data_IF_788956941624
#
_entry.id   IF_788956941624
#
_cell.length_a   1.000
_cell.length_b   1.000
_cell.length_c   1.000
_cell.angle_alpha   90.00
_cell.angle_beta   90.00
_cell.angle_gamma   90.00
#
_symmetry.space_group_name_H-M   'P 1'
#
loop_
_entity.id
_entity.type
_entity.pdbx_description
1 polymer ?
#
# COMPACT_ATOMS: atom_id res chain seq x y z
N UNK A 1 -4.17 7.60 -8.20
CA UNK A 1 -4.95 7.06 -6.78
C UNK A 1 -5.82 7.99 -6.60
N UNK A 2 -6.93 7.91 -6.10
CA UNK A 2 -8.08 8.73 -5.12
C UNK A 2 -8.44 8.01 -3.97
N UNK A 3 -8.86 8.57 -2.96
CA UNK A 3 -9.03 8.39 -1.37
C UNK A 3 -11.07 8.55 -1.92
N UNK A 4 -11.55 7.43 -1.30
CA UNK A 4 -12.86 7.52 -1.60
C UNK A 4 -14.12 8.68 -1.24
N UNK A 5 -14.31 8.96 -1.65
CA UNK A 5 -15.63 9.98 -1.63
C UNK A 5 -16.96 9.71 -2.41
N UNK A 6 -18.41 10.11 -1.65
CA UNK A 6 -19.13 10.25 -2.04
C UNK A 6 -19.47 11.38 -3.17
N UNK A 7 -19.35 12.39 -2.99
CA UNK A 7 -18.96 13.61 -3.81
C UNK A 7 -18.45 13.31 -5.14
N UNK A 8 -17.74 11.93 -5.64
CA UNK A 8 -17.26 11.63 -6.71
C UNK A 8 -17.96 9.82 -7.24
N UNK A 9 -19.12 9.71 -6.45
CA UNK A 9 -19.35 8.17 -7.00
C UNK A 9 -19.41 7.17 -5.92
N UNK A 10 -18.37 7.15 -5.15
CA UNK A 10 -18.04 6.32 -3.77
C UNK A 10 -19.04 5.66 -2.86
N UNK A 11 -19.20 4.55 -2.39
CA UNK A 11 -20.02 4.15 -1.42
C UNK A 11 -19.87 4.81 0.16
N UNK A 12 -18.54 5.54 0.14
CA UNK A 12 -18.06 5.97 1.54
C UNK A 12 -17.74 7.00 1.31
N UNK A 13 -17.28 8.31 2.50
CA UNK A 13 -16.23 9.54 2.37
C UNK A 13 -15.14 8.27 3.34
N UNK A 14 -14.33 8.40 2.69
CA UNK A 14 -12.89 7.64 3.80
C UNK A 14 -12.12 9.08 4.03
N UNK A 15 -10.83 8.82 4.50
CA UNK A 15 -9.72 9.50 5.07
C UNK A 15 -8.80 7.95 5.06
N UNK A 16 -7.25 9.08 4.42
CA UNK A 16 -6.22 8.12 4.16
C UNK A 16 -5.35 8.37 5.42
N UNK A 17 -4.29 7.90 6.14
CA UNK A 17 -3.08 8.22 6.73
C UNK A 17 -2.01 7.51 6.31
N UNK A 18 -1.04 7.47 5.46
CA UNK A 18 -0.19 6.63 5.43
C UNK A 18 1.47 7.84 6.47
N UNK A 19 1.66 7.14 7.66
CA UNK A 19 2.63 7.94 8.44
C UNK A 19 4.53 7.40 7.94
N UNK A 20 5.11 8.38 8.41
CA UNK A 20 6.23 8.48 8.23
C UNK A 20 7.40 7.81 8.72
N UNK A 21 6.20 7.05 10.16
CA UNK A 21 7.23 6.23 10.89
C UNK A 21 7.79 7.17 12.11
N UNK A 22 7.68 8.76 11.80
CA UNK A 22 8.21 9.56 12.99
C UNK A 22 7.02 10.02 13.95
N UNK A 23 7.31 9.66 15.39
CA UNK A 23 6.91 10.64 16.25
C UNK A 23 7.23 11.56 16.28
N UNK A 24 6.52 12.85 16.44
CA UNK A 24 6.67 13.96 16.81
C UNK A 24 6.72 14.30 18.39
N UNK A 25 7.60 14.75 18.93
CA UNK A 25 7.14 15.66 20.59
C UNK A 25 7.52 16.78 20.34
N UNK A 26 6.24 16.74 20.93
CA UNK A 26 5.90 18.83 21.28
C UNK A 26 6.63 19.30 22.71
N UNK A 27 7.67 19.83 22.49
CA UNK A 27 8.07 20.57 23.94
C UNK A 27 7.82 22.03 23.53
N UNK A 28 7.64 22.99 24.63
CA UNK A 28 7.85 24.74 24.41
C UNK A 28 8.81 24.83 24.71
N UNK A 29 9.24 25.35 23.37
CA UNK A 29 11.07 25.73 23.24
C UNK A 29 11.13 26.91 24.16
N UNK A 30 10.47 28.10 23.71
CA UNK A 30 10.48 29.33 24.16
C UNK A 30 10.58 28.87 26.20
N UNK A 31 9.76 28.91 26.52
CA UNK A 31 9.14 27.79 28.15
C UNK A 31 10.94 27.28 28.47
N UNK A 32 10.73 26.44 27.78
CA UNK A 32 12.19 25.35 28.31
C UNK A 32 13.09 26.24 28.14
N UNK A 33 13.37 26.96 27.11
CA UNK A 33 15.18 27.94 27.09
C UNK A 33 15.03 29.29 28.62
N UNK A 34 13.55 29.36 28.55
CA UNK A 34 13.23 30.53 29.81
C UNK A 34 13.91 29.94 31.31
N UNK A 35 13.16 28.46 31.95
CA UNK A 35 13.25 27.78 32.46
C UNK A 35 14.79 27.39 32.78
N UNK A 36 15.26 26.72 31.49
CA UNK A 36 16.99 26.50 32.07
C UNK A 36 17.84 27.32 31.86
N UNK A 37 17.49 28.86 31.56
CA UNK A 37 18.58 29.82 31.39
C UNK A 37 18.09 30.28 32.86
N UNK A 38 17.46 29.77 34.09
CA UNK A 38 17.30 30.17 35.89
C UNK A 38 17.46 29.30 36.18
N UNK A 39 17.84 28.08 35.44
CA UNK A 39 18.25 26.75 37.06
C UNK A 39 19.86 26.93 37.30
N UNK A 40 20.68 26.93 38.59
CA UNK A 40 21.64 27.49 38.57
C UNK A 40 22.28 25.97 39.38
N UNK A 41 21.62 24.60 38.86
CA UNK A 41 22.10 23.84 40.04
C UNK A 41 21.72 22.75 38.84
N UNK A 42 22.24 21.03 38.73
CA UNK A 42 21.95 20.36 38.47
C UNK A 42 20.73 19.60 38.57
N UNK A 43 20.69 19.71 39.88
CA UNK A 43 19.46 19.23 40.56
C UNK A 43 17.99 20.13 39.58
N UNK A 44 18.01 21.40 40.00
CA UNK A 44 17.12 21.75 39.43
C UNK A 44 16.59 21.62 37.51
N UNK A 45 18.04 21.10 37.26
CA UNK A 45 17.71 20.71 35.96
C UNK A 45 17.43 19.59 35.93
N UNK A 46 17.58 18.55 36.80
CA UNK A 46 17.06 17.40 36.41
C UNK A 46 15.46 17.12 36.79
N UNK A 47 14.74 18.29 37.38
CA UNK A 47 13.65 18.47 38.37
C UNK A 47 12.80 18.86 36.95
N UNK A 48 13.36 20.09 36.52
CA UNK A 48 12.90 20.74 35.09
C UNK A 48 13.04 19.59 34.14
N UNK A 49 13.48 18.43 33.83
CA UNK A 49 13.24 17.42 32.84
C UNK A 49 12.42 16.86 33.19
N UNK A 50 12.46 16.30 34.73
CA UNK A 50 10.85 15.70 34.98
C UNK A 50 9.67 16.06 34.77
N UNK A 51 9.19 17.84 35.26
CA UNK A 51 8.41 18.36 34.89
C UNK A 51 7.90 18.47 33.72
N UNK A 52 9.08 19.16 32.78
CA UNK A 52 8.77 18.82 30.82
C UNK A 52 8.35 17.19 30.26
N UNK A 53 8.83 16.25 31.20
CA UNK A 53 8.56 14.88 30.49
C UNK A 53 7.02 14.70 30.65
N UNK A 54 6.66 14.84 32.35
CA UNK A 54 4.98 14.63 32.37
C UNK A 54 4.23 16.07 31.29
N UNK A 55 5.22 16.89 30.70
CA UNK A 55 4.10 17.98 29.92
C UNK A 55 4.45 17.31 28.28
N UNK A 56 4.99 16.01 28.33
CA UNK A 56 5.25 15.86 26.85
C UNK A 56 4.17 14.99 25.65
N UNK A 57 3.62 15.97 24.95
CA UNK A 57 2.33 15.51 24.42
C UNK A 57 2.88 15.04 23.23
N UNK A 58 2.29 13.80 22.90
CA UNK A 58 2.68 13.50 21.49
C UNK A 58 2.19 14.12 20.52
N UNK A 59 2.74 14.88 19.61
CA UNK A 59 2.00 15.37 18.39
C UNK A 59 1.19 15.05 17.29
N UNK A 60 0.46 15.29 16.35
CA UNK A 60 0.21 14.57 15.14
C UNK A 60 1.01 13.63 14.29
N UNK A 61 0.71 12.75 14.58
CA UNK A 61 1.32 11.51 13.49
C UNK A 61 1.44 12.24 12.32
N UNK A 62 2.72 12.10 11.24
CA UNK A 62 2.80 13.47 10.28
C UNK A 62 2.21 12.41 9.40
N UNK A 63 2.16 12.62 8.11
CA UNK A 63 2.32 12.58 6.76
C UNK A 63 3.72 12.42 5.92
N UNK A 64 3.84 12.03 4.59
CA UNK A 64 4.96 11.95 4.26
C UNK A 64 4.53 13.25 3.41
N UNK A 65 5.73 14.32 3.85
CA UNK A 65 5.83 15.64 3.02
C UNK A 65 7.38 15.30 2.01
N UNK A 66 6.87 15.78 0.99
CA UNK A 66 8.29 16.18 -0.29
C UNK A 66 7.91 17.41 -0.84
N UNK A 67 8.68 18.61 -0.86
CA UNK A 67 8.89 19.37 -1.46
C UNK A 67 7.79 20.23 -1.34
N UNK A 68 7.17 20.24 0.18
CA UNK A 68 5.82 21.08 0.34
C UNK A 68 4.43 20.49 0.39
N UNK A 69 4.64 19.36 -0.87
CA UNK A 69 3.67 18.63 -1.04
C UNK A 69 2.95 17.21 0.01
N UNK A 70 2.22 16.74 0.18
CA UNK A 70 1.88 15.56 0.68
C UNK A 70 1.44 14.43 -0.20
N UNK A 71 2.33 13.32 0.18
CA UNK A 71 3.17 12.20 -0.76
C UNK A 71 2.69 10.58 -0.28
N UNK A 72 2.13 9.75 -0.80
CA UNK A 72 1.94 9.09 -0.54
C UNK A 72 3.42 7.89 -1.15
N UNK A 73 4.12 7.67 0.03
CA UNK A 73 5.22 6.77 -0.59
C UNK A 73 5.32 5.97 -1.72
N UNK A 74 5.90 5.69 -2.62
CA UNK A 74 5.42 4.56 -3.31
C UNK A 74 6.39 3.34 -2.94
N UNK A 75 7.06 3.42 -1.52
CA UNK A 75 7.42 1.65 -1.61
C UNK A 75 5.81 1.54 -0.50
N UNK A 76 5.69 2.27 -0.17
CA UNK A 76 3.93 1.92 0.55
C UNK A 76 3.13 1.45 -0.28
N UNK A 77 2.57 1.95 -1.41
CA UNK A 77 2.06 1.70 -2.86
C UNK A 77 2.48 0.11 -3.00
N UNK A 78 3.82 0.29 -3.71
CA UNK A 78 4.49 -1.25 -3.83
C UNK A 78 4.10 -2.50 -2.79
N UNK A 79 4.04 -1.84 -1.57
CA UNK A 79 4.54 -3.08 -0.73
C UNK A 79 2.65 -3.36 -0.51
N UNK A 80 1.78 -2.38 -0.13
CA UNK A 80 0.35 -2.67 -0.68
C UNK A 80 0.00 -3.29 -1.35
N UNK A 81 -0.03 -3.15 -3.14
CA UNK A 81 0.15 -4.04 -4.03
C UNK A 81 0.68 -5.35 -4.15
N UNK A 82 1.74 -5.57 -3.53
CA UNK A 82 2.78 -6.86 -3.86
C UNK A 82 1.85 -7.82 -2.59
N UNK A 83 1.63 -7.09 -1.44
CA UNK A 83 0.95 -7.86 -0.57
C UNK A 83 -0.44 -8.62 -1.48
N UNK A 84 -1.28 -7.95 -1.65
CA UNK A 84 -2.48 -7.91 -2.22
C UNK A 84 -2.04 -8.94 -3.47
N UNK A 85 -1.22 -9.06 -4.13
CA UNK A 85 -1.01 -9.77 -5.08
C UNK A 85 -0.41 -11.25 -4.25
N UNK A 86 0.04 -11.19 -3.36
CA UNK A 86 0.67 -12.29 -2.68
C UNK A 86 -0.13 -13.05 -1.73
N UNK A 87 -1.34 -12.42 -1.30
CA UNK A 87 -2.64 -13.21 -0.80
C UNK A 87 -3.61 -13.39 -1.91
N UNK A 88 -3.76 -12.99 -3.19
CA UNK A 88 -4.74 -13.43 -4.61
C UNK A 88 -3.91 -14.34 -5.07
N UNK A 89 -2.87 -15.15 -4.65
CA UNK A 89 -2.53 -16.61 -4.92
C UNK A 89 -2.30 -17.45 -4.48
N UNK A 90 -2.97 -18.52 -4.95
CA UNK A 90 -3.61 -19.82 -4.30
C UNK A 90 -2.71 -21.02 -5.02
N UNK A 91 -2.47 -22.31 -4.04
CA UNK A 91 -1.70 -23.29 -4.83
C UNK A 91 -2.25 -24.28 -6.12
N UNK A 92 -1.18 -24.42 -6.90
CA UNK A 92 -1.67 -25.49 -8.18
C UNK A 92 -0.13 -26.28 -8.19
N UNK A 93 -1.00 -27.80 -8.23
CA UNK A 93 -0.82 -28.58 -7.88
C UNK A 93 1.09 -28.70 -6.91
N UNK A 94 0.26 -28.44 -5.63
CA UNK A 94 1.23 -28.48 -4.45
C UNK A 94 2.21 -27.07 -4.33
N UNK A 95 2.21 -26.40 -5.48
CA UNK A 95 2.90 -24.82 -5.70
C UNK A 95 2.22 -23.73 -5.69
N UNK A 96 3.21 -22.78 -5.08
CA UNK A 96 2.28 -21.54 -4.87
C UNK A 96 3.84 -20.81 -5.36
N UNK A 97 2.74 -19.65 -6.17
CA UNK A 97 3.93 -18.71 -6.68
C UNK A 97 4.29 -17.68 -6.18
N UNK A 98 4.55 -17.19 -4.59
CA UNK A 98 4.39 -16.31 -4.19
C UNK A 98 4.80 -17.14 -1.96
N UNK A 99 5.74 -16.70 -1.84
CA UNK A 99 6.09 -16.95 -0.57
C UNK A 99 5.44 -16.67 0.58
N UNK A 100 5.43 -15.63 0.72
CA UNK A 100 4.71 -14.08 1.61
C UNK A 100 6.68 -14.15 2.45
N UNK A 101 7.03 -12.76 2.31
CA UNK A 101 8.63 -12.76 2.51
C UNK A 101 8.63 -12.55 4.30
N UNK A 102 7.09 -12.18 5.09
CA UNK A 102 7.18 -12.32 6.51
C UNK A 102 6.77 -13.56 6.51
N UNK A 103 7.34 -14.89 6.87
CA UNK A 103 7.78 -16.41 7.32
C UNK A 103 5.93 -16.33 8.12
N UNK A 104 5.47 -17.41 6.99
CA UNK A 104 4.59 -18.68 7.60
C UNK A 104 4.65 -19.48 7.09
N UNK A 105 6.16 -20.64 7.67
CA UNK A 105 5.82 -21.71 7.59
C UNK A 105 4.31 -22.76 7.66
N UNK A 106 3.77 -22.12 8.91
CA UNK A 106 2.43 -22.50 9.16
C UNK A 106 1.23 -21.74 8.81
N UNK A 107 -0.44 -22.24 8.63
CA UNK A 107 -1.19 -21.62 8.63
C UNK A 107 -1.44 -20.53 9.85
N UNK A 108 -1.91 -19.43 9.56
CA UNK A 108 -2.03 -18.58 10.93
C UNK A 108 -3.42 -18.97 11.54
N UNK A 109 -2.97 -19.13 13.13
CA UNK A 109 -4.41 -19.11 13.51
C UNK A 109 -5.01 -17.63 13.88
N UNK A 110 -6.39 -17.79 13.83
CA UNK A 110 -7.19 -16.46 13.60
C UNK A 110 -6.93 -15.41 14.94
N UNK A 111 -6.30 -14.35 15.17
CA UNK A 111 -5.92 -13.54 16.26
C UNK A 111 -7.75 -13.49 16.99
N UNK A 112 -7.88 -12.83 18.21
CA UNK A 112 -8.76 -13.11 19.03
C UNK A 112 -9.70 -11.45 18.19
N UNK A 113 -11.12 -12.11 18.57
CA UNK A 113 -11.85 -11.40 17.79
C UNK A 113 -11.98 -9.21 18.18
N UNK A 114 -11.61 -8.56 17.76
CA UNK A 114 -11.01 -7.47 18.16
C UNK A 114 -9.84 -6.92 18.55
N UNK A 115 -8.78 -7.88 18.57
CA UNK A 115 -7.13 -7.57 18.55
C UNK A 115 -6.90 -7.17 16.89
N UNK A 116 -5.48 -6.49 16.97
CA UNK A 116 -4.90 -5.77 16.18
C UNK A 116 -4.68 -6.97 14.99
N UNK A 117 -5.09 -7.03 13.78
CA UNK A 117 -4.91 -8.02 12.80
C UNK A 117 -6.28 -9.12 12.68
N UNK A 118 -6.78 -9.19 13.29
CA UNK A 118 -8.31 -10.12 13.14
C UNK A 118 -8.60 -10.13 12.11
N UNK A 119 -9.43 -8.68 11.61
CA UNK A 119 -10.18 -8.15 10.44
C UNK A 119 -9.03 -8.29 8.99
N UNK A 120 -7.85 -8.26 9.15
CA UNK A 120 -7.22 -8.66 8.18
C UNK A 120 -6.97 -9.97 8.18
N UNK A 121 -7.17 -10.76 8.74
CA UNK A 121 -6.78 -12.62 9.11
C UNK A 121 -8.50 -12.98 8.30
N UNK A 122 -9.33 -12.50 8.73
CA UNK A 122 -10.80 -13.10 8.20
C UNK A 122 -10.90 -12.76 6.97
N UNK A 123 -10.21 -11.53 6.30
CA UNK A 123 -10.83 -11.15 4.98
C UNK A 123 -9.70 -12.17 3.97
N UNK A 124 -8.31 -12.30 4.55
CA UNK A 124 -7.68 -13.37 3.86
C UNK A 124 -7.55 -14.87 4.14
N UNK A 125 -8.31 -14.94 4.97
CA UNK A 125 -8.60 -16.73 5.50
C UNK A 125 -7.81 -17.61 5.04
N UNK A 126 -8.58 -17.76 3.70
CA UNK A 126 -8.59 -18.69 3.08
C UNK A 126 -7.19 -18.62 2.33
N UNK A 127 -6.31 -17.45 2.00
CA UNK A 127 -5.05 -17.47 1.47
C UNK A 127 -4.13 -17.60 2.42
N UNK A 128 -3.64 -17.38 4.13
CA UNK A 128 -3.30 -17.33 4.54
C UNK A 128 -3.78 -18.96 5.35
N UNK A 129 -4.34 -19.77 4.96
CA UNK A 129 -4.42 -21.36 5.15
C UNK A 129 -3.28 -21.91 4.29
N UNK A 130 -3.03 -21.49 3.67
CA UNK A 130 -1.64 -21.99 2.49
C UNK A 130 -0.57 -22.30 2.70
N UNK A 131 -0.02 -23.72 3.26
CA UNK A 131 1.46 -23.66 3.13
C UNK A 131 2.15 -23.17 1.72
N UNK A 132 3.27 -22.01 2.13
CA UNK A 132 4.55 -21.21 1.37
C UNK A 132 5.32 -21.49 1.58
N UNK A 133 5.91 -22.54 1.99
CA UNK A 133 7.26 -22.82 2.22
C UNK A 133 7.95 -21.62 3.16
N UNK A 134 9.57 -21.70 3.16
CA UNK A 134 10.33 -20.50 3.21
C UNK A 134 9.70 -19.53 2.18
N UNK A 135 10.49 -17.87 3.06
CA UNK A 135 10.77 -17.29 1.95
C UNK A 135 11.55 -16.91 0.98
N UNK A 136 11.56 -16.93 -0.18
CA UNK A 136 12.48 -16.61 -0.99
C UNK A 136 13.77 -15.84 -0.62
N UNK A 137 14.70 -16.63 -0.59
CA UNK A 137 16.12 -15.64 -0.81
C UNK A 137 17.12 -15.90 -2.01
N UNK A 138 17.31 -15.07 -2.98
CA UNK A 138 17.90 -15.03 -3.97
C UNK A 138 19.67 -15.70 -4.05
N UNK A 139 19.85 -15.52 -2.78
CA UNK A 139 21.38 -15.69 -2.43
C UNK A 139 21.24 -16.59 -1.48
N UNK A 140 21.21 -17.53 -1.56
CA UNK A 140 21.79 -19.00 -0.15
C UNK A 140 23.20 -18.54 0.64
N UNK A 141 22.74 -19.02 2.00
CA UNK A 141 23.98 -18.20 2.76
C UNK A 141 25.31 -19.38 1.97
N UNK A 142 25.15 -20.32 1.51
CA UNK A 142 26.17 -21.08 0.90
C UNK A 142 26.58 -20.11 -0.39
N UNK A 143 25.91 -19.02 -0.61
CA UNK A 143 26.55 -17.72 -1.93
C UNK A 143 25.97 -18.67 -3.29
N UNK A 144 24.82 -19.59 -3.04
CA UNK A 144 24.38 -20.10 -4.06
C UNK A 144 23.07 -19.20 -4.95
N UNK A 145 23.13 -18.83 -6.11
CA UNK A 145 21.61 -18.32 -6.63
C UNK A 145 20.79 -19.15 -6.81
N UNK A 146 19.73 -18.75 -6.17
CA UNK A 146 18.52 -19.52 -5.78
C UNK A 146 17.62 -19.14 -6.70
N UNK A 147 16.39 -19.95 -7.70
CA UNK A 147 15.62 -19.28 -8.16
C UNK A 147 14.49 -18.55 -7.26
N UNK A 148 13.94 -17.72 -7.49
CA UNK A 148 12.38 -16.99 -6.50
C UNK A 148 11.27 -17.35 -7.10
N UNK A 149 9.97 -16.94 -6.40
CA UNK A 149 9.04 -17.41 -6.67
C UNK A 149 8.30 -15.93 -7.64
N UNK A 150 7.06 -16.19 -8.27
CA UNK A 150 6.56 -14.88 -9.22
C UNK A 150 6.54 -13.11 -8.69
N UNK A 151 6.57 -13.52 -7.54
CA UNK A 151 6.10 -12.27 -6.59
C UNK A 151 7.59 -11.41 -6.58
N UNK A 152 8.46 -12.30 -5.85
CA UNK A 152 9.48 -12.41 -5.26
C UNK A 152 10.24 -11.35 -6.98
N UNK A 153 10.49 -12.23 -7.78
CA UNK A 153 10.95 -11.79 -9.46
C UNK A 153 10.38 -10.42 -9.53
N UNK A 154 9.13 -10.10 -9.80
CA UNK A 154 8.71 -9.04 -9.87
C UNK A 154 8.83 -7.92 -8.80
N UNK A 155 8.34 -7.55 -7.69
CA UNK A 155 8.58 -7.34 -6.93
C UNK A 155 9.97 -6.94 -6.31
N UNK A 156 10.55 -7.88 -6.12
CA UNK A 156 11.96 -7.77 -5.44
C UNK A 156 12.35 -8.37 -3.88
N UNK A 157 13.24 -9.16 -3.98
CA UNK A 157 12.90 -9.88 -2.18
C UNK A 157 15.13 -9.37 -1.68
N UNK A 158 15.25 -9.81 -0.71
CA UNK A 158 16.58 -9.69 -0.10
C UNK A 158 17.42 -10.99 -1.39
N UNK A 159 18.09 -10.02 -1.88
CA UNK A 159 19.46 -9.83 -2.67
C UNK A 159 18.88 -9.63 -4.32
N UNK A 160 17.70 -9.50 -4.48
CA UNK A 160 17.41 -9.31 -5.52
C UNK A 160 16.43 -8.01 -6.28
N UNK A 161 17.01 -7.35 -7.13
CA UNK A 161 15.93 -6.19 -7.54
C UNK A 161 15.04 -6.28 -8.14
N UNK A 162 13.84 -6.14 -7.82
CA UNK A 162 12.42 -6.11 -8.94
C UNK A 162 12.98 -5.56 -10.09
N UNK A 163 11.54 -5.92 -11.40
CA UNK A 163 11.71 -5.30 -12.33
C UNK A 163 10.88 -3.83 -12.16
N UNK A 164 10.13 -4.11 -11.28
CA UNK A 164 8.79 -3.22 -11.10
C UNK A 164 9.43 -1.89 -9.66
N UNK A 165 9.13 -0.74 -10.38
CA UNK A 165 9.63 0.69 -9.23
C UNK A 165 8.56 1.26 -9.36
N UNK A 166 7.85 1.35 -8.25
CA UNK A 166 6.82 2.52 -7.68
C UNK A 166 7.55 3.76 -7.48
N UNK A 167 7.14 4.74 -7.92
CA UNK A 167 7.30 6.24 -7.72
C UNK A 167 6.26 7.02 -6.47
N UNK A 168 6.58 8.04 -5.85
CA UNK A 168 6.39 8.87 -4.76
C UNK A 168 4.80 9.49 -5.59
N UNK A 169 3.60 8.48 -4.94
CA UNK A 169 2.22 9.60 -5.56
C UNK A 169 2.30 10.76 -4.82
N UNK A 170 2.24 12.06 -5.44
CA UNK A 170 1.88 13.04 -5.51
C UNK A 170 0.57 13.68 -4.93
N UNK A 171 0.54 14.48 -4.45
CA UNK A 171 -1.20 15.26 -3.91
C UNK A 171 -0.60 16.57 -4.30
N UNK A 172 -1.66 16.76 -5.73
CA UNK A 172 -1.76 18.27 -5.67
C UNK A 172 -3.06 19.05 -5.08
N UNK A 173 -2.80 20.04 -4.79
CA UNK A 173 -4.29 20.86 -3.48
C UNK A 173 -4.58 20.07 -2.23
N UNK A 174 -3.57 19.16 -2.31
CA UNK A 174 -4.30 17.93 -0.93
C UNK A 174 -3.84 19.06 0.30
N UNK A 175 -5.35 19.15 0.94
CA UNK A 175 -5.28 20.01 2.39
C UNK A 175 -5.17 18.91 3.89
N UNK A 176 -4.11 18.49 4.00
CA UNK A 176 -4.53 17.50 5.27
C UNK A 176 -5.15 18.18 6.10
N UNK A 177 -6.04 17.08 7.67
CA UNK A 177 -6.27 17.45 8.53
C UNK A 177 -5.78 17.10 9.48
N UNK A 178 -6.52 17.78 10.78
CA UNK A 178 -5.82 17.17 12.15
C UNK A 178 -7.05 16.37 12.53
N UNK A 179 -7.30 15.26 12.77
CA UNK A 179 -8.02 13.96 13.37
C UNK A 179 -7.63 13.48 14.52
N UNK A 180 -8.16 13.47 15.91
CA UNK A 180 -8.41 13.30 16.89
C UNK A 180 -8.98 11.77 17.06
N UNK A 181 -8.30 10.95 17.10
CA UNK A 181 -9.03 9.15 17.00
C UNK A 181 -9.37 8.94 18.44
N UNK A 182 -10.10 7.64 18.72
CA UNK A 182 -10.34 7.14 20.02
C UNK A 182 -9.43 6.48 20.71
N UNK A 183 -9.23 6.72 21.74
CA UNK A 183 -7.82 6.39 22.58
C UNK A 183 -6.55 7.05 22.67
N UNK A 184 -7.06 8.61 22.30
CA UNK A 184 -6.04 9.94 22.50
C UNK A 184 -4.86 9.66 21.45
N UNK A 185 -5.43 8.87 20.24
CA UNK A 185 -4.36 9.37 18.96
C UNK A 185 -4.46 10.27 17.97
N UNK A 186 -3.65 11.06 17.98
CA UNK A 186 -3.38 12.67 17.38
C UNK A 186 -3.12 11.88 15.50
N UNK A 187 -3.63 12.28 14.64
CA UNK A 187 -3.27 12.12 13.52
C UNK A 187 -3.44 13.14 12.36
N UNK A 188 -2.17 13.05 11.03
CA UNK A 188 -2.77 14.53 10.36
C UNK A 188 -3.60 13.50 8.70
N UNK A 189 -4.64 13.77 8.80
CA UNK A 189 -5.40 12.30 7.42
C UNK A 189 -5.65 13.75 6.60
N UNK A 190 -5.28 12.49 5.30
CA UNK A 190 -5.73 13.24 3.72
C UNK A 190 -7.66 13.07 3.81
N UNK A 191 -8.04 14.08 3.50
CA UNK A 191 -8.80 14.14 2.95
C UNK A 191 -10.30 13.53 2.10
N UNK A 192 -11.11 12.29 2.12
CA UNK A 192 -12.18 11.67 1.26
C UNK A 192 -11.73 13.17 -0.23
N UNK A 193 -12.00 12.10 -1.23
CA UNK A 193 -11.83 12.60 -2.75
C UNK A 193 -10.39 13.01 -3.13
N UNK A 194 -9.26 13.25 -1.79
CA UNK A 194 -7.76 13.73 -2.28
C UNK A 194 -7.08 12.80 -3.68
N UNK A 195 -6.75 13.40 -4.47
CA UNK A 195 -5.91 13.31 -5.80
C UNK A 195 -4.85 13.22 -5.39
N UNK A 196 -3.98 11.93 -5.83
CA UNK A 196 -2.31 11.46 -5.72
C UNK A 196 -2.05 10.54 -7.19
N UNK A 197 -1.40 11.93 -8.03
CA UNK A 197 -0.15 11.09 -9.13
C UNK A 197 0.92 10.21 -8.53
N UNK A 198 1.51 10.07 -9.37
CA UNK A 198 2.39 8.68 -9.64
C UNK A 198 2.96 8.11 -10.59
N UNK A 199 4.41 7.76 -10.68
CA UNK A 199 4.42 6.62 -11.99
C UNK A 199 4.62 5.30 -11.46
N UNK A 200 4.60 4.35 -12.17
CA UNK A 200 5.02 2.89 -12.06
C UNK A 200 6.23 3.13 -13.29
N UNK A 201 7.34 2.38 -13.23
CA UNK A 201 8.07 2.32 -14.10
C UNK A 201 8.29 0.19 -14.36
N UNK A 202 8.45 -0.43 -15.05
CA UNK A 202 8.82 -1.24 -15.25
C UNK A 202 9.64 -1.85 -16.00
N UNK A 203 10.15 -3.15 -16.18
CA UNK A 203 11.23 -3.61 -16.80
C UNK A 203 10.98 -5.13 -17.62
N UNK A 204 10.77 -4.94 -18.63
CA UNK A 204 10.62 -6.51 -19.78
C UNK A 204 9.65 -7.36 -19.01
N UNK A 205 8.36 -7.10 -18.33
CA UNK A 205 7.24 -7.83 -18.26
C UNK A 205 6.68 -7.82 -18.83
N UNK A 206 6.79 -9.72 -19.15
CA UNK A 206 5.42 -9.86 -20.34
C UNK A 206 3.79 -9.30 -19.85
N UNK A 207 2.95 -9.27 -20.76
CA UNK A 207 1.94 -8.78 -21.12
C UNK A 207 0.92 -9.33 -19.83
N UNK A 208 0.39 -10.88 -19.04
CA UNK A 208 -0.21 -10.83 -18.05
C UNK A 208 0.53 -10.51 -16.76
N UNK A 209 2.11 -10.73 -16.55
CA UNK A 209 2.81 -10.01 -15.14
C UNK A 209 2.27 -8.57 -15.18
N UNK A 210 2.17 -7.61 -16.51
CA UNK A 210 1.35 -6.27 -16.35
C UNK A 210 0.10 -6.29 -16.10
N UNK A 211 -0.49 -7.65 -16.37
CA UNK A 211 -2.00 -7.78 -16.02
C UNK A 211 -1.90 -7.80 -14.61
N UNK A 212 -1.31 -8.72 -13.74
CA UNK A 212 -1.34 -9.21 -12.77
C UNK A 212 -0.53 -8.09 -11.56
N UNK A 213 0.00 -7.16 -12.15
CA UNK A 213 0.58 -5.90 -11.65
C UNK A 213 -0.83 -4.97 -11.41
N UNK A 214 -1.59 -4.81 -12.72
CA UNK A 214 -3.10 -3.89 -12.62
C UNK A 214 -3.72 -4.52 -12.00
N UNK A 215 -4.38 -5.40 -11.90
CA UNK A 215 -5.04 -6.66 -11.13
C UNK A 215 -4.66 -6.59 -9.39
N UNK A 216 -3.20 -6.59 -8.90
CA UNK A 216 -2.84 -5.68 -7.64
C UNK A 216 -3.48 -4.82 -6.94
N UNK A 217 -3.45 -3.64 -8.44
CA UNK A 217 -4.06 -2.59 -7.51
C UNK A 217 -5.60 -2.08 -7.96
N UNK A 218 -5.93 -3.37 -7.89
CA UNK A 218 -7.84 -3.36 -7.61
C UNK A 218 -8.39 -2.79 -9.29
N UNK A 219 -7.57 -3.25 -10.49
CA UNK A 219 -8.02 -2.64 -11.54
C UNK A 219 -8.49 -4.55 -12.34
N UNK A 220 -9.58 -4.21 -12.91
CA UNK A 220 -10.24 -5.54 -13.27
C UNK A 220 -10.54 -5.23 -15.22
N UNK A 221 -11.23 -4.27 -15.22
CA UNK A 221 -12.06 -4.78 -16.56
C UNK A 221 -11.80 -3.13 -16.90
N UNK A 222 -11.75 -2.46 -16.55
CA UNK A 222 -11.49 -1.02 -17.25
C UNK A 222 -9.96 -0.22 -16.33
N UNK A 223 -9.52 0.97 -17.21
CA UNK A 223 -8.54 1.71 -16.26
C UNK A 223 -9.21 2.23 -14.88
N UNK A 224 -10.27 2.06 -14.50
CA UNK A 224 -10.70 2.56 -13.56
C UNK A 224 -10.85 1.40 -12.30
N UNK A 225 -9.89 0.96 -11.52
CA UNK A 225 -10.09 0.04 -10.26
C UNK A 225 -11.25 0.16 -9.26
N UNK A 226 -11.60 -0.88 -8.69
CA UNK A 226 -12.48 -0.87 -7.67
C UNK A 226 -11.74 -0.80 -6.02
N UNK A 227 -12.38 -0.42 -5.47
CA UNK A 227 -11.75 0.37 -4.03
C UNK A 227 -11.11 -1.12 -3.82
N UNK A 228 -9.94 -0.78 -3.07
CA UNK A 228 -8.75 -1.43 -2.31
C UNK A 228 -8.66 -0.66 -0.94
N UNK A 229 -8.07 -1.19 0.25
CA UNK A 229 -7.48 -0.50 1.50
C UNK A 229 -6.49 -0.49 1.18
N UNK A 230 -5.75 0.86 2.08
CA UNK A 230 -4.86 1.23 1.55
C UNK A 230 -4.48 2.02 3.25
N UNK A 231 -2.81 2.08 3.63
CA UNK A 231 -2.46 2.80 4.77
C UNK A 231 -2.87 2.09 6.20
N UNK A 232 -2.42 3.07 7.26
CA UNK A 232 -3.34 2.90 8.36
C UNK A 232 -4.77 2.93 9.16
N UNK A 233 -5.53 1.89 9.95
CA UNK A 233 -7.06 2.42 10.12
C UNK A 233 -7.87 1.52 9.25
N UNK A 234 -6.69 0.89 7.77
CA UNK A 234 -8.26 0.85 6.92
C UNK A 234 -9.20 -0.78 7.21
N UNK A 235 -8.90 -1.00 8.05
CA UNK A 235 -9.82 -2.40 8.38
C UNK A 235 -11.12 -1.67 9.58
N UNK A 236 -11.18 -0.35 10.12
CA UNK A 236 -12.15 -0.64 10.95
C UNK A 236 -12.07 0.86 10.98
N UNK A 237 -13.55 1.18 11.27
CA UNK A 237 -13.96 2.65 11.61
C UNK A 237 -13.23 2.86 12.91
N UNK A 238 -12.97 4.45 13.02
CA UNK A 238 -12.18 4.94 14.34
C UNK A 238 -12.96 6.16 14.46
N UNK A 239 -13.99 5.79 15.86
CA UNK A 239 -14.84 7.00 16.15
C UNK A 239 -15.91 7.12 14.52
N UNK A 240 -16.36 8.34 14.38
CA UNK A 240 -16.70 8.69 13.30
C UNK A 240 -16.46 8.28 12.06
N UNK A 241 -15.47 7.80 11.66
CA UNK A 241 -14.18 8.41 10.37
C UNK A 241 -13.97 7.27 10.47
N UNK A 242 -13.87 7.05 8.80
CA UNK A 242 -13.29 5.34 7.83
C UNK A 242 -12.72 5.84 7.49
N UNK A 243 -11.80 4.81 7.26
CA UNK A 243 -9.92 5.29 6.48
C UNK A 243 -9.63 4.47 5.62
N UNK A 244 -9.09 4.41 5.18
CA UNK A 244 -8.02 3.59 3.88
C UNK A 244 -8.57 3.24 3.02
N UNK A 245 -9.93 3.62 2.29
CA UNK A 245 -10.42 3.44 1.10
C UNK A 245 -9.97 4.29 0.10
N UNK A 246 -9.61 3.52 -0.84
CA UNK A 246 -8.58 3.90 -2.25
C UNK A 246 -9.37 3.37 -3.21
N UNK A 247 -9.41 4.13 -4.56
CA UNK A 247 -8.89 3.81 -5.73
C UNK A 247 -7.96 4.19 -6.85
N UNK A 248 -7.32 2.82 -7.63
CA UNK A 248 -6.63 3.14 -8.28
C UNK A 248 -7.05 3.56 -9.96
N UNK A 249 -6.58 4.50 -10.79
CA UNK A 249 -6.93 4.53 -11.91
C UNK A 249 -5.71 4.92 -12.61
N UNK A 250 -6.16 3.74 -14.01
CA UNK A 250 -4.74 4.37 -15.17
C UNK A 250 -4.78 5.39 -15.99
N UNK A 251 -3.57 6.60 -15.95
CA UNK A 251 -4.18 7.37 -16.81
C UNK A 251 -3.29 7.76 -18.11
N UNK A 252 -2.37 6.83 -18.37
CA UNK A 252 -1.65 6.28 -19.48
C UNK A 252 -1.03 4.99 -19.28
N UNK A 253 -0.55 4.37 -20.28
CA UNK A 253 0.44 3.61 -20.55
C UNK A 253 1.97 4.38 -21.64
N UNK A 254 2.58 3.45 -21.61
CA UNK A 254 3.83 4.39 -22.35
C UNK A 254 4.81 3.35 -21.95
N UNK A 255 5.41 2.88 -23.55
CA UNK A 255 6.62 2.46 -23.59
C UNK A 255 7.60 3.33 -24.27
N UNK A 256 8.56 2.83 -23.67
CA UNK A 256 10.35 3.23 -23.84
C UNK A 256 10.49 3.30 -25.18
N UNK A 257 11.01 3.92 -25.89
CA UNK A 257 11.57 3.92 -27.33
C UNK A 257 12.47 2.61 -27.33
N UNK A 258 12.94 2.01 -26.59
CA UNK A 258 13.85 1.07 -26.15
C UNK A 258 13.08 -0.47 -25.89
N UNK A 259 11.91 0.01 -25.71
CA UNK A 259 10.60 -1.35 -25.64
C UNK A 259 10.62 -2.00 -26.92
N UNK A 260 10.13 -3.26 -26.64
CA UNK A 260 9.59 -3.99 -27.80
C UNK A 260 7.59 -3.16 -28.05
N UNK A 261 7.36 -3.88 -29.20
CA UNK A 261 6.04 -2.96 -29.31
C UNK A 261 5.17 -3.73 -28.57
N UNK A 262 3.93 -3.44 -27.56
CA UNK A 262 3.04 -4.07 -27.38
C UNK A 262 1.78 -4.21 -27.68
N UNK A 263 1.44 -5.55 -27.88
CA UNK A 263 0.38 -6.63 -29.02
C UNK A 263 -0.22 -7.03 -28.15
N UNK A 264 -1.97 -6.36 -27.84
CA UNK A 264 -2.94 -6.69 -27.33
C UNK A 264 -3.98 -7.42 -28.07
N UNK A 265 -4.54 -8.78 -28.24
CA UNK A 265 -5.25 -8.13 -29.02
C UNK A 265 -5.31 -7.71 -30.57
N UNK A 266 -6.16 -6.99 -30.83
CA UNK A 266 -6.14 -6.18 -32.23
C UNK A 266 -5.77 -4.47 -32.14
N UNK A 267 -5.25 -4.49 -30.74
CA UNK A 267 -4.46 -3.65 -30.56
C UNK A 267 -2.93 -3.18 -30.52
N UNK A 268 -2.44 -2.73 -30.82
CA UNK A 268 -0.99 -2.17 -30.70
C UNK A 268 -0.54 -0.88 -29.79
N UNK A 269 0.35 -1.08 -28.85
CA UNK A 269 1.36 0.24 -28.50
C UNK A 269 2.68 0.05 -29.35
N UNK A 270 2.80 1.11 -29.90
CA UNK A 270 4.47 0.96 -30.64
C UNK A 270 5.38 1.48 -29.39
N UNK A 271 6.43 1.61 -29.81
CA UNK A 271 7.77 1.20 -28.42
C UNK A 271 7.73 3.28 -28.71
N UNK A 272 7.76 3.94 -27.63
CA UNK A 272 7.89 5.60 -27.56
C UNK A 272 6.69 5.87 -27.81
N UNK A 273 5.71 5.38 -27.56
CA UNK A 273 4.11 5.89 -27.75
C UNK A 273 3.48 5.96 -26.74
N UNK A 274 2.48 6.59 -26.30
CA UNK A 274 1.61 6.65 -25.24
C UNK A 274 0.37 6.55 -25.16
N UNK A 275 -0.55 5.26 -24.52
CA UNK A 275 -1.47 5.22 -25.32
C UNK A 275 -2.41 5.64 -24.14
N UNK A 276 -3.43 6.87 -24.16
CA UNK A 276 -4.39 7.58 -24.02
C UNK A 276 -6.19 7.33 -24.04
N UNK A 277 -6.86 7.84 -23.42
CA UNK A 277 -7.95 7.25 -23.48
C UNK A 277 -8.68 5.73 -23.84
N UNK A 278 -9.61 6.14 -24.62
CA UNK A 278 -10.34 4.69 -24.55
C UNK A 278 -10.01 3.29 -24.98
N UNK A 279 -8.88 3.64 -25.99
CA UNK A 279 -7.61 2.94 -26.46
C UNK A 279 -6.88 1.88 -25.01
N UNK A 280 -6.86 3.15 -23.73
CA UNK A 280 -6.22 2.91 -22.74
C UNK A 280 -6.97 1.73 -21.91
N UNK A 281 -8.53 1.96 -22.18
CA UNK A 281 -9.58 1.01 -21.45
C UNK A 281 -9.45 -0.47 -22.34
N UNK A 282 -9.27 -0.29 -23.21
CA UNK A 282 -9.08 -1.81 -24.40
C UNK A 282 -7.99 -2.40 -23.68
N UNK A 283 -6.73 -1.91 -23.42
CA UNK A 283 -5.27 -2.39 -22.86
C UNK A 283 -5.47 -2.92 -22.16
N UNK A 284 -5.85 -1.95 -21.14
CA UNK A 284 -6.36 -2.93 -19.43
C UNK A 284 -6.65 -3.64 -19.20
N UNK A 285 -8.01 -4.19 -19.98
CA UNK A 285 -9.01 -4.63 -19.79
C UNK A 285 -8.12 -6.22 -20.26
N UNK A 286 -7.56 -6.20 -21.18
CA UNK A 286 -7.21 -7.32 -22.19
C UNK A 286 -6.09 -7.84 -21.37
N UNK A 287 -5.18 -6.74 -20.55
CA UNK A 287 -3.78 -7.33 -20.36
C UNK A 287 -4.38 -8.04 -18.56
N UNK A 288 -5.51 -7.26 -18.00
CA UNK A 288 -5.78 -8.31 -16.68
C UNK A 288 -6.49 -9.54 -16.92
N UNK A 289 -7.60 -9.97 -18.29
CA UNK A 289 -8.02 -10.99 -18.69
C UNK A 289 -6.79 -11.72 -19.19
N UNK A 290 -5.89 -11.31 -19.55
CA UNK A 290 -4.19 -12.34 -20.20
C UNK A 290 -3.79 -13.10 -18.47
N UNK A 291 -4.10 -12.35 -17.28
CA UNK A 291 -3.08 -12.04 -16.40
C UNK A 291 -4.54 -13.41 -15.49
N UNK A 292 -5.63 -13.19 -15.66
CA UNK A 292 -6.79 -13.84 -15.23
C UNK A 292 -7.00 -15.45 -16.05
N UNK A 293 -6.45 -15.69 -17.28
CA UNK A 293 -6.23 -16.53 -17.97
C UNK A 293 -5.13 -17.70 -17.84
N UNK A 294 -4.04 -17.04 -17.47
CA UNK A 294 -2.73 -17.72 -17.35
C UNK A 294 -2.85 -17.92 -15.88
N UNK A 295 -3.32 -17.72 -14.89
CA UNK A 295 -3.87 -17.57 -13.61
C UNK A 295 -4.99 -18.22 -13.30
N UNK A 296 -5.78 -18.92 -13.78
CA UNK A 296 -7.28 -19.56 -13.48
C UNK A 296 -7.07 -19.95 -12.63
N UNK A 297 -6.35 -21.39 -12.05
CA UNK A 297 -6.31 -22.00 -11.38
C UNK A 297 -5.74 -21.55 -9.77
N UNK A 298 -5.22 -20.59 -9.84
CA UNK A 298 -3.80 -20.21 -9.04
C UNK A 298 -4.26 -18.52 -8.49
N UNK A 299 -5.29 -18.13 -8.89
CA UNK A 299 -5.79 -16.92 -8.60
C UNK A 299 -7.38 -16.86 -7.68
N UNK A 300 -7.19 -16.04 -6.21
CA UNK A 300 -8.36 -15.54 -5.79
C UNK A 300 -8.64 -14.27 -5.70
N UNK A 301 -9.74 -14.21 -6.35
CA UNK A 301 -10.32 -12.95 -6.48
C UNK A 301 -11.51 -12.62 -5.07
N UNK A 302 -10.34 -11.58 -4.52
CA UNK A 302 -11.05 -11.51 -2.89
C UNK A 302 -11.48 -9.80 -2.69
N UNK A 303 -12.75 -9.73 -2.81
CA UNK A 303 -13.44 -8.73 -2.72
C UNK A 303 -12.63 -8.14 -0.71
N UNK A 304 -11.22 -7.33 -0.83
CA UNK A 304 -11.22 -6.77 0.97
C UNK A 304 -12.16 -5.74 1.38
N UNK A 305 -12.73 -5.17 0.50
CA UNK A 305 -13.94 -4.21 1.11
C UNK A 305 -15.05 -4.89 1.32
N UNK A 306 -15.96 -5.31 0.61
CA UNK A 306 -17.07 -5.94 0.90
C UNK A 306 -16.84 -7.06 2.15
N UNK A 307 -15.61 -7.86 2.06
CA UNK A 307 -15.56 -8.77 2.99
C UNK A 307 -15.38 -7.87 4.31
N UNK A 308 -14.71 -6.77 4.14
CA UNK A 308 -14.84 -6.01 5.77
C UNK A 308 -15.69 -5.12 6.01
N UNK A 309 -17.10 -4.89 4.83
CA UNK A 309 -17.88 -4.58 5.38
C UNK A 309 -19.18 -5.70 5.90
N UNK A 310 -18.93 -6.70 5.73
CA UNK A 310 -19.97 -8.04 6.19
C UNK A 310 -19.09 -8.34 7.26
N UNK A 311 -17.75 -8.04 8.09
CA UNK A 311 -17.36 -8.15 9.01
C UNK A 311 -17.93 -7.12 10.70
N UNK A 312 -18.41 -5.81 9.77
CA UNK A 312 -19.18 -4.81 10.38
C UNK A 312 -18.10 -4.32 11.18
N UNK A 313 -18.25 -3.08 11.24
CA UNK A 313 -17.62 -1.74 12.50
C UNK A 313 -16.77 -2.45 13.98
#
# INVERSE_FOLDING_TARGET
MRVSSRATGDGADSYLHVGSGLQRIVIDEEELRKRASIAKSRAELEKLVQELSSKIELDYAELVIVGGKPVIPGSSVKGNVRSRIELSLKPKNGKIRSCLIRDTRTPLSPPPKGKHGYRHFMIWKESLSFDRGEPCEYVSEEGQMAGVCLVCDLFGTSGLKGVIEFGDFVGDNVKPVKLNLPGNEKIWAVPPGSVFRGKVDFQSLKDWELGLLLYGMGIRDSKLGRLVLLGKHKYRERGSYVFGLVRFQVEGLELSPLSSDLSIGETVVKRGEKAKTEVLDRIVSALVSRAKEELKDELLDIDEVGRLEQLGS
#
